data_IF_130721751125
#
_entry.id   IF_130721751125
#
_cell.length_a   1.000
_cell.length_b   1.000
_cell.length_c   1.000
_cell.angle_alpha   90.00
_cell.angle_beta   90.00
_cell.angle_gamma   90.00
#
_symmetry.space_group_name_H-M   'P 1'
#
loop_
_entity.id
_entity.type
_entity.pdbx_description
1 polymer ?
#
# COMPACT_ATOMS: atom_id res chain seq x y z
N UNK A 1 -21.69 6.59 6.26
CA UNK A 1 -20.43 7.39 6.73
C UNK A 1 -18.93 5.89 7.35
N UNK A 2 -19.59 4.60 7.70
CA UNK A 2 -18.41 3.77 7.76
C UNK A 2 -18.01 3.76 6.56
N UNK A 3 -18.39 3.41 5.61
CA UNK A 3 -18.24 2.97 4.12
C UNK A 3 -17.38 4.28 3.74
N UNK A 4 -17.46 5.50 3.85
CA UNK A 4 -16.91 6.00 3.23
C UNK A 4 -15.58 6.42 4.21
N UNK A 5 -15.35 6.70 5.63
CA UNK A 5 -14.35 6.47 5.60
C UNK A 5 -13.43 5.40 5.38
N UNK A 6 -14.00 4.19 5.61
CA UNK A 6 -13.24 2.63 4.77
C UNK A 6 -12.31 2.92 3.53
N UNK A 7 -13.40 3.58 2.76
CA UNK A 7 -12.92 4.29 1.07
C UNK A 7 -12.18 5.27 1.22
N UNK A 8 -12.31 6.18 2.30
CA UNK A 8 -11.14 7.35 2.27
C UNK A 8 -9.61 6.27 2.60
N UNK A 9 -9.74 5.84 3.74
CA UNK A 9 -8.35 5.49 4.28
C UNK A 9 -7.80 4.46 3.70
N UNK A 10 -8.83 3.34 2.85
CA UNK A 10 -8.30 2.95 1.62
C UNK A 10 -6.90 3.52 0.66
N UNK A 11 -7.99 4.47 -0.12
CA UNK A 11 -7.57 5.48 -1.29
C UNK A 11 -6.23 6.78 -0.44
N UNK A 12 -6.01 6.74 1.18
CA UNK A 12 -5.21 7.45 1.54
C UNK A 12 -5.32 8.83 1.48
N UNK A 13 -6.43 9.46 1.09
CA UNK A 13 -7.11 10.73 0.91
C UNK A 13 -8.42 10.91 0.54
N UNK A 14 -8.70 12.46 1.11
CA UNK A 14 -10.02 12.75 0.48
C UNK A 14 -10.06 13.98 -0.60
N UNK A 15 -11.16 13.37 -1.18
CA UNK A 15 -11.65 14.18 -2.82
C UNK A 15 -11.87 15.68 -1.56
N UNK A 16 -11.76 16.74 -2.44
CA UNK A 16 -12.21 18.18 -2.35
C UNK A 16 -13.45 17.94 -1.81
N UNK A 17 -14.35 17.13 -1.88
CA UNK A 17 -15.95 17.13 -1.86
C UNK A 17 -16.30 16.39 -0.03
N UNK A 18 -15.59 15.44 0.19
CA UNK A 18 -15.16 14.70 1.13
C UNK A 18 -14.55 15.43 1.95
N UNK A 19 -13.51 16.23 1.49
CA UNK A 19 -12.97 17.00 3.04
C UNK A 19 -13.71 18.14 3.46
N UNK A 20 -14.90 18.72 2.47
CA UNK A 20 -16.13 20.14 2.32
C UNK A 20 -16.83 19.41 3.68
N UNK A 21 -17.47 18.58 3.53
CA UNK A 21 -18.27 17.63 3.93
C UNK A 21 -17.84 17.44 5.48
N UNK A 22 -17.20 16.93 5.41
CA UNK A 22 -16.28 16.43 6.76
C UNK A 22 -15.84 17.62 7.91
N UNK A 23 -15.21 18.38 7.04
CA UNK A 23 -15.21 19.59 7.82
C UNK A 23 -16.42 20.08 8.74
N UNK A 24 -17.45 20.33 7.77
CA UNK A 24 -18.54 20.43 7.99
C UNK A 24 -19.33 20.13 9.17
N UNK A 25 -19.17 18.65 9.16
CA UNK A 25 -19.31 17.37 9.94
C UNK A 25 -19.57 16.84 10.58
N UNK A 26 -17.90 16.35 10.74
CA UNK A 26 -16.88 15.60 11.35
C UNK A 26 -16.40 16.01 12.69
N UNK A 27 -15.60 16.66 12.14
CA UNK A 27 -14.06 16.75 13.27
C UNK A 27 -14.10 17.65 14.01
N UNK A 28 -15.95 18.41 14.74
CA UNK A 28 -16.11 19.12 15.60
C UNK A 28 -16.66 18.34 17.15
N UNK A 29 -16.35 17.32 17.56
CA UNK A 29 -16.85 16.57 18.86
C UNK A 29 -16.77 15.03 19.00
N UNK A 30 -16.26 14.41 18.34
CA UNK A 30 -15.83 13.30 18.71
C UNK A 30 -14.22 12.58 18.95
N UNK A 31 -13.70 11.43 19.85
CA UNK A 31 -12.49 11.47 19.76
C UNK A 31 -12.06 10.72 18.18
N UNK A 32 -13.12 9.85 17.99
CA UNK A 32 -12.44 9.17 16.43
C UNK A 32 -11.88 9.82 15.31
N UNK A 33 -13.07 10.94 15.43
CA UNK A 33 -12.74 11.79 14.33
C UNK A 33 -11.12 12.64 14.12
N UNK A 34 -10.69 13.04 15.42
CA UNK A 34 -9.53 13.57 15.36
C UNK A 34 -8.24 12.49 15.20
N UNK A 35 -8.49 11.33 15.56
CA UNK A 35 -7.63 10.40 15.28
C UNK A 35 -7.57 9.91 13.38
N UNK A 36 -8.99 10.03 12.62
CA UNK A 36 -9.20 10.13 11.37
C UNK A 36 -8.37 10.97 10.67
N UNK A 37 -8.55 12.05 11.59
CA UNK A 37 -7.97 13.53 10.55
C UNK A 37 -6.56 13.26 10.84
N UNK A 38 -5.62 13.00 11.46
CA UNK A 38 -4.15 12.64 11.75
C UNK A 38 -4.06 11.52 10.65
N UNK A 39 -5.12 10.28 10.46
CA UNK A 39 -4.98 9.31 9.97
C UNK A 39 -4.71 9.82 8.67
N UNK A 40 -5.36 10.26 8.19
CA UNK A 40 -5.60 10.96 6.78
C UNK A 40 -4.61 12.09 6.31
N UNK A 41 -4.31 12.69 7.20
CA UNK A 41 -3.07 13.86 7.24
C UNK A 41 -1.60 13.22 7.14
N UNK A 42 -1.29 11.76 7.37
CA UNK A 42 -0.30 11.17 7.42
C UNK A 42 0.34 11.11 8.57
N UNK A 43 -0.28 11.82 9.93
CA UNK A 43 0.11 11.75 10.89
C UNK A 43 -0.40 10.67 12.05
N UNK A 44 0.23 9.00 11.85
CA UNK A 44 0.18 8.18 11.99
C UNK A 44 0.58 8.17 13.61
N UNK A 45 2.34 8.37 13.89
CA UNK A 45 2.31 8.57 15.34
C UNK A 45 1.49 9.25 16.47
N UNK A 46 0.87 10.64 16.04
CA UNK A 46 -0.29 11.26 16.81
C UNK A 46 -1.11 10.64 16.55
N UNK A 47 -2.12 9.70 16.25
CA UNK A 47 -2.71 8.64 15.96
C UNK A 47 -2.21 7.47 17.53
N UNK A 48 -1.20 6.63 17.32
CA UNK A 48 -0.40 5.89 18.12
C UNK A 48 -0.48 6.29 19.33
N UNK A 49 0.04 7.72 19.92
CA UNK A 49 0.36 8.70 20.84
C UNK A 49 -0.64 9.59 21.81
N UNK A 50 -2.10 9.34 20.56
CA UNK A 50 -2.96 10.26 21.30
C UNK A 50 -3.81 9.48 22.54
N UNK A 51 -4.08 10.40 23.39
CA UNK A 51 -4.89 10.13 24.82
C UNK A 51 -5.62 8.77 24.98
N UNK A 52 -6.39 8.82 24.05
CA UNK A 52 -7.64 7.97 23.67
C UNK A 52 -6.83 6.38 23.58
N UNK A 53 -6.15 6.17 22.78
CA UNK A 53 -5.45 5.02 22.55
C UNK A 53 -4.46 4.48 23.70
N UNK A 54 -3.79 5.48 24.07
CA UNK A 54 -2.39 5.29 25.58
C UNK A 54 -3.63 4.66 26.37
N UNK A 55 -4.60 5.16 26.54
CA UNK A 55 -5.91 4.67 27.77
C UNK A 55 -6.21 3.56 27.58
N UNK A 56 -6.62 2.97 26.18
CA UNK A 56 -6.92 1.74 26.15
C UNK A 56 -5.83 0.61 26.25
N UNK A 57 -4.34 0.84 25.76
CA UNK A 57 -3.38 0.24 25.93
C UNK A 57 -2.77 0.23 27.61
N UNK A 58 -3.67 1.41 27.81
CA UNK A 58 -3.04 1.37 29.43
C UNK A 58 -3.98 0.13 30.38
N UNK A 59 -3.40 0.12 31.58
CA UNK A 59 -4.28 -0.46 32.58
C UNK A 59 -3.03 -1.66 33.07
N UNK A 60 -3.86 -2.44 34.28
CA UNK A 60 -3.18 -3.80 34.63
C UNK A 60 -2.97 -5.17 33.91
N UNK A 61 -1.49 -5.72 34.04
CA UNK A 61 -1.28 -7.24 33.25
C UNK A 61 -1.60 -8.10 34.07
N UNK A 62 -2.00 -9.09 33.25
CA UNK A 62 -1.78 -10.59 34.16
C UNK A 62 -0.43 -11.19 34.43
N UNK A 63 -0.51 -12.10 35.61
CA UNK A 63 0.91 -12.64 36.39
C UNK A 63 0.95 -13.59 35.02
N UNK A 64 2.55 -13.45 33.96
CA UNK A 64 3.00 -14.09 33.33
C UNK A 64 2.23 -13.69 32.16
N UNK A 65 1.03 -13.03 31.97
CA UNK A 65 0.51 -12.81 30.83
C UNK A 65 1.31 -12.82 29.35
N UNK A 66 1.17 -12.99 28.35
CA UNK A 66 1.99 -12.96 26.93
C UNK A 66 1.34 -11.08 26.36
N UNK A 67 2.53 -10.64 25.66
CA UNK A 67 2.16 -9.15 25.04
C UNK A 67 0.52 -9.34 24.33
N UNK A 68 0.67 -10.42 22.99
CA UNK A 68 -0.35 -10.44 22.43
C UNK A 68 -1.98 -10.66 23.15
N UNK A 69 -1.91 -11.12 24.83
CA UNK A 69 -3.00 -11.73 24.98
C UNK A 69 -3.42 -10.60 26.11
N UNK A 70 -2.64 -9.95 26.55
CA UNK A 70 -2.66 -8.69 27.22
C UNK A 70 -3.27 -7.52 26.48
N UNK A 71 -2.82 -7.52 24.73
CA UNK A 71 -3.35 -6.15 24.04
C UNK A 71 -4.74 -6.64 23.67
N UNK A 72 -5.31 -8.08 23.22
CA UNK A 72 -6.17 -8.69 23.20
C UNK A 72 -7.21 -8.36 24.30
N UNK A 73 -6.58 -8.69 25.01
CA UNK A 73 -7.96 -8.34 26.40
C UNK A 73 -8.39 -7.09 26.49
N UNK A 74 -7.35 -6.31 26.20
CA UNK A 74 -8.11 -4.61 26.69
C UNK A 74 -8.70 -4.43 25.30
N UNK A 75 -8.35 -4.80 24.11
CA UNK A 75 -9.00 -3.97 22.95
C UNK A 75 -10.56 -5.00 22.66
N UNK A 76 -10.51 -6.15 23.17
CA UNK A 76 -12.16 -6.77 23.77
C UNK A 76 -12.65 -5.88 24.89
N UNK A 77 -12.15 -5.23 26.10
CA UNK A 77 -12.54 -5.18 26.97
C UNK A 77 -13.09 -3.62 26.91
N UNK A 78 -12.73 -2.68 26.16
CA UNK A 78 -12.73 -1.52 25.05
C UNK A 78 -14.45 -1.42 24.09
N UNK A 79 -14.18 -2.75 23.22
CA UNK A 79 -15.38 -2.79 22.61
C UNK A 79 -16.83 -3.21 23.44
N UNK A 80 -16.50 -3.84 24.73
CA UNK A 80 -17.46 -4.62 25.28
C UNK A 80 -17.79 -3.81 26.28
N UNK A 81 -17.07 -2.46 26.74
CA UNK A 81 -17.44 -1.31 27.63
C UNK A 81 -18.80 -0.22 26.85
N UNK A 82 -19.04 -0.57 25.65
CA UNK A 82 -19.43 0.19 24.74
C UNK A 82 -21.16 0.00 24.95
N UNK A 83 -21.91 1.35 25.05
CA UNK A 83 -23.16 1.77 24.90
C UNK A 83 -23.22 1.13 23.40
N UNK A 84 -24.91 1.08 22.91
CA UNK A 84 -25.37 1.04 21.59
C UNK A 84 -25.18 1.93 21.17
N UNK A 85 -24.77 2.76 21.60
CA UNK A 85 -24.90 4.59 20.81
C UNK A 85 -23.37 4.46 20.35
N UNK A 86 -22.44 3.96 21.00
CA UNK A 86 -20.64 4.52 21.38
C UNK A 86 -20.24 3.48 20.21
N UNK A 87 -20.94 2.26 20.29
CA UNK A 87 -20.87 0.72 19.71
C UNK A 87 -19.50 1.11 18.24
N UNK A 88 -20.01 2.07 17.26
CA UNK A 88 -19.65 2.17 15.96
C UNK A 88 -18.10 3.25 16.04
N UNK A 89 -18.12 3.94 16.96
CA UNK A 89 -17.29 4.75 17.13
C UNK A 89 -16.12 4.12 18.07
N UNK A 90 -16.23 3.22 18.80
CA UNK A 90 -15.04 2.75 19.43
C UNK A 90 -14.79 1.31 18.44
N UNK A 91 -15.35 0.99 17.51
CA UNK A 91 -14.82 0.09 16.54
C UNK A 91 -13.65 1.15 15.51
N UNK A 92 -14.52 2.65 15.24
CA UNK A 92 -13.88 3.49 14.07
C UNK A 92 -12.24 3.55 15.03
N UNK A 93 -11.95 4.24 16.32
CA UNK A 93 -10.87 3.97 16.80
C UNK A 93 -10.19 2.67 16.86
N UNK A 94 -10.59 1.93 17.32
CA UNK A 94 -9.34 0.36 16.20
C UNK A 94 -9.08 0.25 15.28
N UNK A 95 -10.33 0.51 14.37
CA UNK A 95 -10.26 0.44 12.79
C UNK A 95 -8.98 1.50 13.00
N UNK A 96 -8.73 2.33 13.63
CA UNK A 96 -7.87 3.61 12.96
C UNK A 96 -6.44 3.29 12.94
N UNK A 97 -6.51 2.99 14.39
CA UNK A 97 -5.02 2.45 15.18
C UNK A 97 -4.69 1.30 14.26
N UNK A 98 -5.43 -0.27 13.52
CA UNK A 98 -4.81 -0.67 12.95
C UNK A 98 -4.18 -0.17 11.94
N UNK A 99 -4.68 0.72 11.16
CA UNK A 99 -4.46 1.07 9.85
C UNK A 99 -3.53 2.01 9.89
N UNK A 100 -3.08 3.30 11.33
CA UNK A 100 -2.20 3.39 11.44
C UNK A 100 -0.72 3.11 11.93
N UNK A 101 -1.08 1.56 12.43
CA UNK A 101 -0.22 0.73 13.47
C UNK A 101 0.62 0.09 11.55
N UNK A 102 -0.24 -0.68 10.70
CA UNK A 102 0.23 -0.69 9.17
C UNK A 102 1.18 0.15 8.54
N UNK A 103 0.37 1.59 8.04
CA UNK A 103 1.51 2.79 7.52
C UNK A 103 3.08 3.00 8.30
N UNK A 104 2.67 3.07 9.91
CA UNK A 104 4.14 3.30 10.85
C UNK A 104 5.16 2.04 10.55
N UNK A 105 4.86 0.97 10.33
CA UNK A 105 5.37 -0.14 9.78
C UNK A 105 6.34 0.14 8.67
N UNK A 106 5.17 0.29 7.51
CA UNK A 106 5.50 0.27 6.07
C UNK A 106 6.98 1.56 6.28
N UNK A 107 6.43 2.57 6.97
CA UNK A 107 7.31 3.34 6.88
C UNK A 107 8.54 3.75 7.35
N UNK A 108 8.58 2.99 8.55
CA UNK A 108 9.52 2.57 9.60
C UNK A 108 10.53 1.42 8.72
N UNK A 109 10.54 0.79 8.03
CA UNK A 109 11.13 -0.42 7.16
C UNK A 109 11.29 -0.21 5.75
N UNK A 110 10.77 0.63 4.69
CA UNK A 110 10.77 0.47 3.20
C UNK A 110 10.34 2.20 2.96
N UNK A 111 9.57 2.76 3.52
CA UNK A 111 9.21 4.31 2.64
C UNK A 111 9.83 5.25 3.36
N UNK A 112 10.49 5.50 4.86
CA UNK A 112 10.11 6.57 5.37
C UNK A 112 9.64 7.23 5.70
N UNK A 113 10.04 8.26 5.92
CA UNK A 113 11.21 8.89 7.12
C UNK A 113 11.32 7.86 8.33
N UNK A 114 12.55 7.51 9.01
CA UNK A 114 12.31 6.65 10.05
C UNK A 114 11.85 7.27 11.55
N UNK A 115 10.76 5.90 12.32
CA UNK A 115 9.76 6.00 12.91
C UNK A 115 10.56 5.79 14.24
N UNK A 116 10.79 6.17 15.42
CA UNK A 116 11.17 5.48 16.82
C UNK A 116 9.55 5.25 17.99
N UNK A 117 9.71 4.09 17.42
CA UNK A 117 8.13 3.40 18.66
C UNK A 117 9.50 2.78 19.52
N UNK A 118 9.28 3.25 21.06
CA UNK A 118 9.23 2.56 21.87
C UNK A 118 8.39 1.65 22.87
N UNK A 119 8.60 0.59 22.37
CA UNK A 119 7.53 -0.30 22.92
C UNK A 119 6.93 -0.06 24.36
N UNK A 120 8.31 0.20 25.37
CA UNK A 120 7.87 0.70 26.71
C UNK A 120 6.98 1.36 26.81
N UNK A 121 6.63 2.33 26.23
CA UNK A 121 5.71 3.64 26.23
C UNK A 121 3.87 3.06 26.37
N UNK A 122 3.63 1.90 25.51
CA UNK A 122 2.56 1.51 25.54
C UNK A 122 1.59 0.02 26.32
N UNK A 123 3.32 -0.16 26.74
CA UNK A 123 2.94 -1.40 27.91
C UNK A 123 2.98 -1.33 28.98
N UNK A 124 2.52 -1.97 30.39
CA UNK A 124 2.70 -1.27 31.68
C UNK A 124 4.18 -2.17 32.06
N UNK A 125 4.19 -1.69 33.05
CA UNK A 125 5.50 -2.05 33.98
C UNK A 125 5.99 -3.70 34.49
N UNK A 126 4.74 -4.04 35.05
CA UNK A 126 4.42 -5.25 35.31
C UNK A 126 4.87 -5.94 34.11
N UNK A 127 3.98 -6.02 33.44
CA UNK A 127 4.70 -6.93 32.10
C UNK A 127 6.01 -7.05 31.10
N UNK A 128 6.22 -5.52 31.25
CA UNK A 128 8.15 -5.09 31.13
C UNK A 128 8.97 -5.91 32.22
N UNK A 129 8.48 -5.91 33.49
CA UNK A 129 8.87 -6.37 34.53
C UNK A 129 10.31 -7.63 34.26
N UNK A 130 9.69 -8.94 33.65
CA UNK A 130 9.99 -9.63 33.46
C UNK A 130 10.75 -10.00 32.30
N UNK A 131 10.71 -8.91 31.15
CA UNK A 131 11.67 -8.70 30.19
C UNK A 131 12.21 -7.59 30.12
N UNK A 132 12.85 -7.14 31.45
CA UNK A 132 13.95 -6.17 31.85
C UNK A 132 15.16 -6.34 31.26
N UNK A 133 15.38 -7.81 31.20
CA UNK A 133 17.27 -8.38 30.49
C UNK A 133 17.48 -7.67 29.18
N UNK A 134 18.36 -6.91 28.86
CA UNK A 134 18.61 -6.87 27.43
C UNK A 134 17.99 -7.60 26.16
N UNK A 135 17.55 -6.84 25.52
CA UNK A 135 16.89 -7.72 24.13
C UNK A 135 16.08 -8.69 24.92
N UNK A 136 15.18 -8.94 25.78
CA UNK A 136 14.64 -9.87 26.21
C UNK A 136 13.22 -9.81 25.53
N UNK A 137 12.88 -7.95 25.59
CA UNK A 137 11.39 -7.55 24.96
C UNK A 137 11.82 -7.91 23.62
N UNK A 138 12.61 -7.72 22.83
CA UNK A 138 12.82 -7.74 21.70
C UNK A 138 12.64 -9.16 20.81
N UNK A 139 13.37 -9.94 21.71
CA UNK A 139 13.07 -11.82 21.53
C UNK A 139 12.13 -12.43 21.60
N UNK A 140 10.98 -11.62 22.85
CA UNK A 140 9.97 -11.89 23.12
C UNK A 140 8.90 -11.50 21.98
N UNK A 141 8.55 -9.96 21.35
CA UNK A 141 8.47 -9.53 20.58
C UNK A 141 8.52 -10.54 18.70
N UNK A 142 9.82 -10.80 18.61
CA UNK A 142 9.96 -11.56 17.43
C UNK A 142 9.67 -12.92 17.48
N UNK A 143 9.94 -13.25 18.59
CA UNK A 143 8.99 -14.85 18.86
C UNK A 143 7.60 -14.74 18.73
N UNK A 144 7.13 -13.95 19.01
CA UNK A 144 5.82 -13.95 19.12
C UNK A 144 5.03 -13.88 17.22
N UNK A 145 6.04 -13.29 16.77
CA UNK A 145 5.75 -13.19 14.75
C UNK A 145 6.69 -14.41 14.32
N UNK A 146 7.26 -15.23 15.13
CA UNK A 146 7.21 -16.66 14.33
C UNK A 146 6.18 -17.63 13.50
N UNK A 147 6.23 -17.56 12.27
CA UNK A 147 5.16 -17.75 11.65
C UNK A 147 5.67 -19.10 10.59
N UNK A 148 5.09 -20.17 10.69
CA UNK A 148 5.80 -21.51 10.28
C UNK A 148 7.08 -21.99 10.43
N UNK A 149 7.33 -22.29 11.45
CA UNK A 149 9.19 -21.88 12.06
C UNK A 149 10.21 -20.87 11.53
N UNK A 150 9.39 -19.73 10.90
CA UNK A 150 10.92 -19.08 10.10
C UNK A 150 10.36 -17.81 11.00
N UNK A 151 11.88 -17.13 11.17
CA UNK A 151 12.00 -16.25 12.20
C UNK A 151 11.83 -14.58 11.22
N UNK A 152 11.47 -13.88 11.89
CA UNK A 152 11.10 -12.43 11.60
C UNK A 152 12.54 -12.29 11.14
N UNK A 153 12.86 -11.48 9.97
CA UNK A 153 13.79 -10.59 9.92
C UNK A 153 14.78 -9.53 10.83
N UNK A 154 16.11 -9.87 11.54
CA UNK A 154 16.49 -9.53 12.65
C UNK A 154 16.63 -7.92 12.37
N UNK A 155 17.20 -7.11 11.17
CA UNK A 155 16.50 -5.94 10.88
C UNK A 155 15.56 -5.02 10.74
N UNK A 156 14.35 -5.79 11.17
CA UNK A 156 13.13 -5.38 11.48
C UNK A 156 13.09 -4.14 12.11
N UNK A 157 12.32 -3.09 11.76
CA UNK A 157 12.09 -1.51 12.85
C UNK A 157 10.70 -1.54 13.16
N UNK A 158 10.63 -1.58 14.83
CA UNK A 158 9.48 -1.64 15.31
C UNK A 158 8.62 -2.94 14.82
N UNK A 159 8.35 -4.30 15.28
CA UNK A 159 8.35 -4.90 14.91
C UNK A 159 6.84 -4.99 16.35
N UNK A 160 6.85 -4.73 17.31
CA UNK A 160 5.56 -4.10 18.13
C UNK A 160 4.57 -3.72 17.16
N UNK A 161 4.34 -2.91 16.23
CA UNK A 161 3.23 -2.31 15.36
C UNK A 161 3.31 -3.65 14.64
N UNK A 162 3.73 -4.43 14.04
CA UNK A 162 2.95 -5.98 13.61
C UNK A 162 2.26 -6.55 14.71
N UNK A 163 2.71 -6.45 15.84
CA UNK A 163 1.90 -7.46 16.63
C UNK A 163 0.98 -6.62 16.96
N UNK A 164 0.54 -5.25 17.15
CA UNK A 164 -0.90 -4.62 17.56
C UNK A 164 -1.59 -4.76 16.06
N UNK A 165 -1.13 -4.43 15.22
CA UNK A 165 -2.07 -4.92 13.73
C UNK A 165 -2.82 -6.21 13.79
N UNK A 166 -1.77 -7.25 14.09
CA UNK A 166 -2.15 -8.65 14.13
C UNK A 166 -3.57 -8.77 15.23
N UNK A 167 -2.91 -8.49 16.43
CA UNK A 167 -4.09 -8.61 17.64
C UNK A 167 -5.34 -7.97 17.08
N UNK A 168 -5.30 -6.38 16.19
CA UNK A 168 -6.49 -5.80 16.14
C UNK A 168 -7.17 -6.41 14.89
N UNK A 169 -6.61 -6.81 13.59
CA UNK A 169 -7.25 -6.67 12.45
C UNK A 169 -7.52 -8.41 12.44
N UNK A 170 -6.56 -9.67 13.53
CA UNK A 170 -6.91 -11.35 13.34
C UNK A 170 -7.50 -11.75 14.35
N UNK A 171 -7.21 -10.88 15.41
CA UNK A 171 -7.80 -11.31 16.84
C UNK A 171 -8.56 -11.18 17.05
N UNK A 172 -9.43 -9.56 17.37
CA UNK A 172 -10.47 -8.91 17.10
C UNK A 172 -11.02 -7.88 16.12
N UNK A 173 -10.44 -8.91 15.07
CA UNK A 173 -11.06 -8.16 13.49
C UNK A 173 -12.56 -8.83 13.64
N UNK A 174 -13.02 -10.27 14.03
CA UNK A 174 -14.85 -10.03 14.08
C UNK A 174 -15.63 -9.64 14.99
N UNK A 175 -15.08 -8.83 15.65
CA UNK A 175 -15.57 -7.65 16.34
C UNK A 175 -16.10 -6.31 16.16
N UNK A 176 -15.08 -6.10 14.83
CA UNK A 176 -15.17 -5.20 14.06
C UNK A 176 -16.45 -5.12 13.29
N UNK A 177 -17.46 -5.37 13.52
CA UNK A 177 -18.75 -6.03 12.12
C UNK A 177 -18.81 -4.76 11.63
N UNK A 178 -18.54 -3.68 11.79
CA UNK A 178 -19.42 -2.60 11.15
C UNK A 178 -18.83 -2.09 9.60
N UNK A 179 -17.28 -2.72 9.71
CA UNK A 179 -16.33 -2.86 8.39
C UNK A 179 -16.71 -3.37 7.62
N UNK A 180 -16.82 -3.24 6.16
CA UNK A 180 -16.60 -4.15 5.34
C UNK A 180 -15.70 -4.80 4.05
N UNK A 181 -15.00 -3.60 4.49
CA UNK A 181 -13.72 -3.56 3.90
C UNK A 181 -12.41 -4.00 4.97
N UNK A 182 -12.43 -4.14 6.30
CA UNK A 182 -11.47 -4.87 7.18
C UNK A 182 -10.95 -5.89 6.64
N UNK A 183 -11.36 -6.90 6.06
CA UNK A 183 -10.57 -7.43 5.43
C UNK A 183 -9.76 -7.39 4.54
N UNK A 184 -9.29 -6.36 3.35
CA UNK A 184 -8.22 -5.73 2.91
C UNK A 184 -7.07 -5.09 3.58
N UNK A 185 -7.34 -4.16 5.08
CA UNK A 185 -6.66 -4.27 5.93
C UNK A 185 -5.94 -5.69 6.34
N UNK A 186 -6.73 -6.45 6.60
CA UNK A 186 -6.42 -7.85 6.75
C UNK A 186 -5.42 -8.42 5.82
N UNK A 187 -5.66 -8.14 4.63
CA UNK A 187 -4.60 -8.72 3.23
C UNK A 187 -3.55 -8.04 3.35
N UNK A 188 -3.18 -6.82 3.72
CA UNK A 188 -2.29 -5.84 3.41
C UNK A 188 -1.37 -6.18 4.82
N UNK A 189 -1.97 -6.74 6.18
CA UNK A 189 -1.08 -6.76 7.15
C UNK A 189 -0.25 -8.13 6.82
N UNK A 190 -1.19 -9.60 6.19
CA UNK A 190 -0.67 -10.49 6.09
C UNK A 190 0.14 -10.52 4.66
N UNK A 191 0.44 -9.31 3.84
CA UNK A 191 1.56 -9.55 2.64
C UNK A 191 2.86 -9.23 2.95
N UNK A 192 2.60 -7.70 4.49
CA UNK A 192 3.66 -7.34 5.15
C UNK A 192 4.55 -8.46 6.15
N UNK A 193 2.94 -9.43 6.76
CA UNK A 193 4.26 -10.59 7.35
C UNK A 193 4.34 -12.17 7.02
N UNK A 194 4.10 -11.85 5.60
CA UNK A 194 4.18 -12.83 4.78
C UNK A 194 3.11 -14.56 5.24
N UNK A 195 2.13 -14.22 5.80
CA UNK A 195 1.05 -15.42 6.43
C UNK A 195 0.51 -15.76 4.77
N UNK A 196 0.35 -17.37 5.05
CA UNK A 196 -0.02 -17.88 3.68
C UNK A 196 -1.77 -17.80 3.45
N UNK A 197 -2.53 -17.16 4.53
CA UNK A 197 -4.19 -17.15 4.68
C UNK A 197 -4.49 -15.88 4.08
N UNK A 198 -4.64 -16.53 2.71
CA UNK A 198 -5.65 -15.22 1.67
C UNK A 198 -6.92 -15.59 1.20
N UNK A 199 -7.20 -17.04 1.78
CA UNK A 199 -8.75 -16.88 1.82
C UNK A 199 -10.06 -16.23 2.64
N UNK A 200 -9.57 -15.55 3.87
CA UNK A 200 -10.62 -14.60 3.81
C UNK A 200 -10.88 -13.45 3.42
N UNK A 201 -9.78 -12.75 2.80
CA UNK A 201 -9.50 -11.50 1.57
C UNK A 201 -10.42 -11.63 0.95
N UNK A 202 -10.75 -12.94 -0.37
CA UNK A 202 -10.85 -13.11 -1.67
C UNK A 202 -12.76 -12.77 -1.25
N UNK A 203 -13.04 -12.24 0.03
CA UNK A 203 -14.32 -12.13 0.11
C UNK A 203 -15.10 -10.80 -0.41
N UNK A 204 -13.50 -9.71 -0.40
CA UNK A 204 -14.41 -8.60 -0.78
C UNK A 204 -14.46 -8.37 -2.25
N UNK A 205 -13.46 -9.04 -3.26
CA UNK A 205 -13.52 -8.89 -4.70
C UNK A 205 -15.38 -8.58 -4.84
N UNK A 206 -16.35 -9.02 -3.87
CA UNK A 206 -17.45 -8.96 -4.72
C UNK A 206 -18.29 -7.06 -4.02
N UNK A 207 -17.40 -6.59 -2.97
CA UNK A 207 -17.52 -5.28 -2.92
C UNK A 207 -17.07 -4.53 -3.74
N UNK A 208 -16.72 -4.99 -5.18
CA UNK A 208 -16.30 -3.72 -6.19
C UNK A 208 -16.71 -3.66 -7.50
N UNK A 209 -18.02 -4.53 -7.54
CA UNK A 209 -18.58 -4.85 -8.71
C UNK A 209 -19.52 -3.64 -9.29
N UNK A 210 -18.89 -2.37 -8.68
CA UNK A 210 -19.91 -0.82 -9.50
C UNK A 210 -18.67 -0.43 -9.92
N UNK A 211 -19.09 0.38 -11.04
CA UNK A 211 -18.10 1.09 -11.73
C UNK A 211 -17.79 2.51 -10.89
N UNK A 212 -18.97 2.67 -10.04
CA UNK A 212 -18.04 4.19 -8.92
C UNK A 212 -16.91 3.73 -8.21
N UNK A 213 -16.65 2.84 -8.10
CA UNK A 213 -15.25 2.30 -7.54
C UNK A 213 -14.24 1.70 -8.21
N UNK A 214 -14.04 2.04 -9.31
CA UNK A 214 -13.32 1.36 -10.35
C UNK A 214 -11.33 1.53 -10.18
N UNK A 215 -11.37 2.65 -9.71
CA UNK A 215 -10.20 2.76 -9.16
C UNK A 215 -9.35 1.63 -8.33
N UNK A 216 -10.67 1.55 -7.20
CA UNK A 216 -10.22 1.14 -5.65
C UNK A 216 -10.25 -0.50 -6.10
N UNK A 217 -11.40 -0.64 -7.22
CA UNK A 217 -11.17 -2.54 -8.17
C UNK A 217 -9.43 -2.49 -8.14
N UNK A 218 -9.14 -2.05 -9.10
CA UNK A 218 -7.93 -1.97 -9.85
C UNK A 218 -6.68 -2.17 -8.83
N UNK A 219 -6.79 -1.13 -7.71
CA UNK A 219 -6.13 -1.34 -6.89
C UNK A 219 -5.96 -2.51 -5.91
N UNK A 220 -7.40 -3.11 -5.80
CA UNK A 220 -7.18 -4.35 -4.96
C UNK A 220 -7.21 -5.57 -5.63
N UNK A 221 -7.30 -5.66 -6.67
CA UNK A 221 -6.31 -6.51 -7.56
C UNK A 221 -4.94 -6.94 -7.77
N UNK A 222 -4.78 -5.50 -7.69
CA UNK A 222 -2.99 -5.22 -7.76
C UNK A 222 -2.55 -5.92 -6.82
N UNK A 223 -2.81 -5.27 -5.57
CA UNK A 223 -2.51 -5.99 -4.30
C UNK A 223 -2.57 -7.82 -4.04
N UNK A 224 -3.91 -8.14 -4.38
CA UNK A 224 -4.07 -9.38 -4.83
C UNK A 224 -2.79 -10.48 -5.30
N UNK A 225 -2.36 -9.01 -6.53
CA UNK A 225 -1.73 -10.07 -7.41
C UNK A 225 -0.24 -10.38 -7.42
N UNK A 226 0.01 -9.07 -6.32
CA UNK A 226 1.74 -8.96 -6.08
C UNK A 226 1.36 -10.55 -4.70
N UNK A 227 0.29 -10.34 -4.18
CA UNK A 227 0.52 -10.80 -2.76
C UNK A 227 0.80 -12.37 -2.92
N UNK A 228 -0.25 -12.73 -4.43
CA UNK A 228 -0.03 -14.44 -4.77
C UNK A 228 1.16 -14.53 -5.34
N UNK A 229 1.92 -13.18 -5.71
CA UNK A 229 3.27 -13.50 -6.36
C UNK A 229 4.63 -13.48 -4.98
N UNK A 230 3.94 -13.13 -3.89
CA UNK A 230 4.74 -13.46 -2.55
C UNK A 230 4.35 -15.18 -2.65
N UNK A 231 3.52 -15.66 -2.74
CA UNK A 231 3.35 -17.00 -2.47
C UNK A 231 3.94 -17.72 -3.80
N UNK A 232 4.64 -17.01 -4.80
CA UNK A 232 4.87 -18.04 -5.93
C UNK A 232 3.35 -18.59 -6.48
N UNK A 233 1.85 -18.25 -6.31
CA UNK A 233 0.76 -18.53 -6.96
C UNK A 233 0.97 -17.27 -8.60
N UNK A 234 1.61 -18.34 -9.42
CA UNK A 234 1.92 -17.22 -10.57
C UNK A 234 0.41 -17.30 -11.34
N UNK A 235 -0.48 -18.58 -11.17
CA UNK A 235 -1.76 -18.26 -12.04
C UNK A 235 -2.40 -17.12 -11.19
N UNK A 236 -3.14 -17.29 -9.99
CA UNK A 236 -4.13 -16.59 -9.48
C UNK A 236 -3.40 -15.32 -10.02
N UNK A 237 -1.75 -15.04 -9.52
CA UNK A 237 -1.38 -13.31 -9.80
C UNK A 237 -1.96 -12.78 -11.27
N UNK A 238 -1.55 -13.73 -12.17
CA UNK A 238 -1.81 -13.74 -13.59
C UNK A 238 -3.30 -13.15 -13.70
N UNK A 239 -4.58 -13.97 -12.98
CA UNK A 239 -5.69 -13.75 -13.20
C UNK A 239 -6.15 -12.48 -12.58
N UNK A 240 -5.84 -11.81 -11.68
CA UNK A 240 -5.96 -10.41 -10.50
C UNK A 240 -5.59 -9.36 -11.83
N UNK A 241 -3.73 -9.67 -12.38
CA UNK A 241 -2.98 -8.33 -12.90
C UNK A 241 -4.12 -8.41 -14.89
N UNK A 242 -4.39 -9.52 -15.16
CA UNK A 242 -5.54 -9.36 -16.25
C UNK A 242 -7.00 -8.35 -15.77
N UNK A 243 -8.25 -8.77 -14.73
CA UNK A 243 -8.55 -8.14 -14.12
C UNK A 243 -8.18 -6.62 -14.12
N UNK A 244 -7.25 -6.58 -13.41
CA UNK A 244 -6.61 -4.63 -12.87
C UNK A 244 -6.50 -4.38 -14.54
N UNK A 245 -6.22 -4.88 -15.61
CA UNK A 245 -5.90 -4.64 -16.82
C UNK A 245 -7.18 -4.06 -17.76
N UNK A 246 -8.29 -5.21 -17.71
CA UNK A 246 -9.28 -5.02 -17.78
C UNK A 246 -10.31 -3.85 -17.51
N UNK A 247 -9.91 -3.49 -15.50
CA UNK A 247 -10.91 -2.49 -15.22
C UNK A 247 -10.26 -0.91 -15.90
N UNK A 248 -8.90 -0.90 -16.21
CA UNK A 248 -8.06 0.25 -16.41
C UNK A 248 -8.52 0.27 -18.42
N UNK A 249 -9.36 -0.41 -18.95
CA UNK A 249 -9.58 -0.04 -20.27
C UNK A 249 -8.06 0.56 -21.37
N UNK A 250 -7.45 -0.12 -20.63
CA UNK A 250 -5.97 0.61 -21.53
C UNK A 250 -5.33 -0.71 -22.45
N UNK A 251 -5.00 -0.78 -23.75
CA UNK A 251 -4.59 -1.15 -24.73
C UNK A 251 -3.19 -0.94 -24.47
N UNK A 252 -2.14 -1.67 -23.65
CA UNK A 252 -1.13 -2.10 -23.30
C UNK A 252 -0.04 -3.36 -24.33
N UNK A 253 0.57 -2.62 -25.33
CA UNK A 253 1.27 -3.55 -26.57
C UNK A 253 2.49 -3.44 -26.35
N UNK A 254 3.82 -4.30 -26.51
CA UNK A 254 4.75 -3.78 -26.64
C UNK A 254 4.58 -4.02 -28.34
N UNK A 255 5.51 -2.82 -29.05
CA UNK A 255 5.17 -2.74 -30.63
C UNK A 255 6.32 -2.31 -31.08
N UNK A 256 6.74 -2.57 -32.42
CA UNK A 256 8.06 -2.05 -33.23
C UNK A 256 7.82 -0.71 -34.00
N UNK A 257 9.06 0.31 -33.06
CA UNK A 257 8.73 1.96 -33.89
C UNK A 257 10.10 2.02 -34.44
N UNK A 258 10.26 3.16 -35.58
CA UNK A 258 11.53 3.37 -35.88
C UNK A 258 11.85 4.41 -35.48
N UNK A 259 12.94 4.33 -35.03
CA UNK A 259 13.32 5.20 -33.87
C UNK A 259 15.55 5.24 -34.36
N UNK A 260 16.02 6.49 -33.31
CA UNK A 260 17.67 6.43 -33.47
C UNK A 260 18.20 6.35 -31.57
N UNK A 261 18.85 5.80 -31.40
CA UNK A 261 19.64 5.78 -30.39
C UNK A 261 20.62 6.66 -30.24
N UNK A 262 21.57 6.95 -31.16
CA UNK A 262 22.61 7.52 -30.89
C UNK A 262 22.86 9.01 -32.31
N UNK A 263 23.23 10.55 -32.14
CA UNK A 263 23.15 11.39 -32.31
C UNK A 263 23.82 11.60 -34.09
N UNK A 264 24.62 10.37 -33.85
CA UNK A 264 25.68 10.39 -35.60
C UNK A 264 24.39 9.17 -36.42
N UNK A 265 23.82 8.64 -35.64
CA UNK A 265 22.83 7.56 -37.00
C UNK A 265 21.93 8.17 -37.81
N UNK A 266 22.80 7.28 -39.00
CA UNK A 266 21.58 8.13 -40.33
C UNK A 266 20.42 7.68 -40.48
N UNK A 267 20.50 5.99 -40.34
CA UNK A 267 19.16 5.85 -40.55
C UNK A 267 18.02 5.30 -39.77
N UNK A 268 17.03 5.66 -39.23
CA UNK A 268 16.04 4.87 -38.60
C UNK A 268 15.80 3.34 -38.35
N UNK A 269 16.20 2.61 -37.47
CA UNK A 269 16.16 1.34 -36.83
C UNK A 269 14.57 0.57 -35.88
N UNK A 270 14.19 0.02 -36.56
CA UNK A 270 13.08 -1.02 -35.32
C UNK A 270 13.57 -0.83 -34.11
N UNK A 271 13.02 -0.50 -32.47
CA UNK A 271 13.08 -0.33 -31.61
C UNK A 271 11.72 -0.55 -31.09
N UNK A 272 12.11 -1.25 -29.80
CA UNK A 272 10.62 -2.10 -29.21
C UNK A 272 10.24 -0.68 -28.15
N UNK A 273 8.95 -0.59 -28.53
CA UNK A 273 8.50 0.38 -27.46
C UNK A 273 7.45 -0.21 -27.20
N UNK A 274 6.84 0.38 -26.03
CA UNK A 274 5.65 0.29 -25.09
C UNK A 274 4.56 0.99 -26.05
N UNK A 275 3.50 0.33 -26.65
CA UNK A 275 2.22 1.40 -26.93
C UNK A 275 1.30 1.46 -25.63
N UNK A 276 0.56 2.84 -25.67
CA UNK A 276 -0.60 2.58 -24.47
C UNK A 276 -1.67 3.48 -25.06
N UNK A 277 -2.74 2.87 -25.01
CA UNK A 277 -3.94 3.61 -25.71
C UNK A 277 -4.87 3.40 -24.79
N UNK A 278 -5.65 4.32 -25.19
CA UNK A 278 -7.37 3.93 -23.89
C UNK A 278 -8.36 3.27 -24.97
N UNK A 279 -9.23 2.35 -24.48
CA UNK A 279 -10.31 2.27 -25.46
C UNK A 279 -10.96 2.50 -25.83
N UNK A 280 -11.67 3.05 -27.16
CA UNK A 280 -12.61 4.05 -27.60
C UNK A 280 -13.75 4.42 -26.83
N UNK A 281 -14.41 5.33 -26.45
CA UNK A 281 -15.71 5.52 -25.48
C UNK A 281 -15.06 5.93 -24.26
N UNK A 282 -14.37 5.21 -23.68
CA UNK A 282 -13.40 5.50 -22.56
C UNK A 282 -13.70 7.12 -21.62
N UNK A 283 -14.65 7.22 -20.51
CA UNK A 283 -14.87 8.63 -20.07
C UNK A 283 -12.99 9.08 -19.53
N UNK A 284 -12.84 9.89 -20.07
CA UNK A 284 -11.89 10.65 -18.98
C UNK A 284 -11.84 10.15 -17.23
N UNK A 285 -10.58 9.60 -16.58
CA UNK A 285 -10.23 9.71 -15.41
C UNK A 285 -11.57 11.34 -14.74
N UNK A 286 -12.71 10.99 -13.81
CA UNK A 286 -13.14 12.21 -12.98
C UNK A 286 -11.70 12.52 -12.01
N UNK A 287 -10.98 13.34 -12.57
CA UNK A 287 -9.93 13.86 -11.33
C UNK A 287 -9.78 13.99 -10.13
N UNK A 288 -10.75 13.52 -9.90
CA UNK A 288 -11.27 13.58 -8.01
C UNK A 288 -11.33 12.41 -7.50
N UNK A 289 -11.06 11.20 -8.13
CA UNK A 289 -10.64 10.00 -7.42
C UNK A 289 -8.80 9.49 -7.64
N UNK A 290 -8.15 10.44 -8.04
CA UNK A 290 -6.63 10.24 -8.13
C UNK A 290 -6.21 10.70 -7.49
N UNK A 291 -5.11 10.59 -7.07
CA UNK A 291 -4.23 11.68 -6.02
C UNK A 291 -3.51 12.92 -7.16
N UNK A 292 -3.49 13.77 -6.57
CA UNK A 292 -2.88 14.49 -7.34
C UNK A 292 -1.17 14.29 -7.57
N UNK A 293 -0.79 14.77 -8.56
CA UNK A 293 0.30 14.21 -9.17
C UNK A 293 1.62 14.80 -7.78
N UNK A 294 3.06 14.06 -7.34
CA UNK A 294 3.83 14.53 -6.68
C UNK A 294 4.28 15.98 -7.70
N UNK A 295 4.65 16.94 -7.40
CA UNK A 295 5.08 18.57 -7.71
C UNK A 295 6.44 17.55 -8.52
N UNK A 296 7.03 18.10 -9.36
CA UNK A 296 8.20 17.94 -10.37
C UNK A 296 9.42 18.05 -9.59
N UNK A 297 9.23 19.30 -8.66
CA UNK A 297 10.15 19.23 -8.08
C UNK A 297 11.17 18.61 -6.82
N UNK A 298 9.73 17.92 -6.25
CA UNK A 298 10.04 16.66 -5.10
C UNK A 298 10.48 14.96 -5.97
N UNK A 299 10.16 15.39 -7.30
CA UNK A 299 11.05 13.78 -7.80
C UNK A 299 12.83 13.97 -8.02
N UNK A 300 13.22 12.80 -8.22
CA UNK A 300 14.94 12.57 -8.18
C UNK A 300 14.87 13.42 -9.46
N UNK A 301 15.75 14.44 -9.78
CA UNK A 301 16.00 14.82 -10.85
C UNK A 301 16.52 13.96 -12.02
N UNK A 302 15.97 13.95 -13.44
CA UNK A 302 16.31 13.52 -14.37
C UNK A 302 17.61 14.02 -14.38
N UNK A 303 18.76 13.41 -14.99
CA UNK A 303 20.12 13.77 -15.18
C UNK A 303 20.27 13.62 -16.69
N UNK A 304 20.34 14.18 -17.41
CA UNK A 304 21.37 14.35 -18.88
C UNK A 304 22.33 14.28 -18.59
N UNK A 305 22.90 12.69 -19.48
CA UNK A 305 24.05 11.84 -19.12
C UNK A 305 25.13 12.63 -19.90
N UNK A 306 24.58 13.48 -20.86
CA UNK A 306 25.48 13.94 -21.80
C UNK A 306 26.16 13.61 -22.96
N UNK A 307 26.10 12.59 -23.04
CA UNK A 307 27.22 11.44 -23.82
C UNK A 307 27.11 12.00 -25.15
N UNK A 308 28.42 12.22 -26.06
CA UNK A 308 28.53 13.01 -26.84
C UNK A 308 27.86 11.87 -28.00
N UNK A 309 27.56 10.83 -28.02
CA UNK A 309 27.27 9.56 -29.19
C UNK A 309 25.66 9.02 -28.80
N UNK A 310 25.06 8.95 -27.77
CA UNK A 310 24.24 8.00 -27.11
C UNK A 310 23.30 9.32 -26.97
N UNK A 311 21.92 9.01 -27.47
CA UNK A 311 21.03 9.70 -26.42
C UNK A 311 20.35 9.33 -25.80
N UNK A 312 20.51 10.22 -24.61
CA UNK A 312 19.20 9.71 -23.31
C UNK A 312 18.13 9.01 -23.67
N UNK A 313 16.99 9.23 -24.56
CA UNK A 313 16.23 9.21 -25.05
C UNK A 313 15.88 8.50 -26.70
N UNK A 314 15.31 7.40 -26.63
CA UNK A 314 14.86 6.99 -28.19
C UNK A 314 14.23 7.88 -28.76
N UNK A 315 14.83 8.34 -30.27
CA UNK A 315 14.44 9.49 -31.09
C UNK A 315 13.42 8.82 -32.17
N UNK A 316 12.27 8.43 -32.04
CA UNK A 316 10.85 8.33 -32.83
C UNK A 316 11.30 9.12 -33.92
N UNK A 317 11.13 8.37 -35.26
CA UNK A 317 10.13 9.06 -36.63
C UNK A 317 9.13 9.90 -36.88
N UNK A 318 8.17 8.95 -35.65
CA UNK A 318 6.76 9.33 -35.58
C UNK A 318 6.71 9.50 -34.60
N UNK A 319 6.81 10.41 -33.71
CA UNK A 319 6.30 10.39 -32.34
C UNK A 319 5.10 10.62 -31.97
N UNK A 320 4.29 11.17 -33.02
CA UNK A 320 2.63 11.47 -32.73
C UNK A 320 1.83 10.27 -32.48
N UNK A 321 2.57 9.65 -33.02
CA UNK A 321 1.67 7.89 -33.56
C UNK A 321 1.60 7.09 -32.14
N UNK A 322 2.89 7.56 -31.25
CA UNK A 322 3.03 6.54 -29.95
C UNK A 322 2.95 8.01 -28.72
N UNK A 323 2.10 8.78 -28.86
CA UNK A 323 2.08 9.87 -28.04
C UNK A 323 1.45 8.88 -26.42
N UNK A 324 2.22 8.57 -25.54
CA UNK A 324 1.10 8.07 -23.97
C UNK A 324 0.32 8.78 -24.00
N UNK A 325 -0.84 8.71 -22.89
CA UNK A 325 -2.46 9.39 -23.13
C UNK A 325 -1.76 9.74 -21.64
N UNK A 326 -2.04 10.65 -20.68
CA UNK A 326 -1.86 11.20 -19.75
C UNK A 326 -2.26 9.98 -18.54
N UNK A 327 -1.80 9.34 -17.69
CA UNK A 327 -1.51 8.51 -17.51
C UNK A 327 -1.88 8.51 -15.96
N UNK A 328 -3.40 8.12 -15.13
CA UNK A 328 -3.63 8.52 -13.76
C UNK A 328 -2.35 7.33 -12.93
N UNK A 329 -1.89 7.63 -11.70
CA UNK A 329 -1.49 6.70 -10.93
C UNK A 329 -1.65 5.02 -10.96
N UNK A 330 -2.95 4.68 -10.61
CA UNK A 330 -3.61 3.49 -10.82
C UNK A 330 -3.38 2.93 -12.05
N UNK A 331 -3.38 3.59 -12.88
CA UNK A 331 -3.26 3.19 -14.77
C UNK A 331 -1.58 2.57 -14.65
N UNK A 332 -1.16 3.63 -14.20
CA UNK A 332 0.50 3.46 -13.95
C UNK A 332 1.08 2.11 -13.67
N UNK A 333 0.24 1.97 -12.16
CA UNK A 333 0.41 0.79 -11.62
C UNK A 333 0.04 -0.87 -12.37
N UNK A 334 -1.06 -0.67 -13.27
CA UNK A 334 -1.48 -1.43 -13.94
C UNK A 334 -0.61 -1.92 -14.85
N UNK A 335 -0.16 -0.90 -15.58
CA UNK A 335 1.34 -1.27 -16.48
C UNK A 335 2.83 -1.83 -15.63
N UNK A 336 2.61 -1.04 -14.53
CA UNK A 336 3.75 -2.33 -14.07
C UNK A 336 3.56 -3.19 -13.51
N UNK A 337 2.34 -3.51 -12.98
CA UNK A 337 1.39 -5.23 -13.03
C UNK A 337 1.61 -6.31 -13.97
N UNK A 338 1.12 -5.20 -15.46
CA UNK A 338 1.15 -6.16 -16.61
C UNK A 338 2.79 -6.24 -16.79
N UNK A 339 3.85 -5.77 -16.98
CA UNK A 339 5.24 -5.70 -16.82
C UNK A 339 5.78 -6.63 -15.79
N UNK A 340 5.37 -6.99 -14.64
CA UNK A 340 5.53 -7.98 -13.38
C UNK A 340 5.10 -8.86 -13.97
N UNK A 341 4.15 -9.43 -14.30
CA UNK A 341 2.97 -10.70 -15.06
C UNK A 341 4.37 -10.86 -16.01
N UNK A 342 4.23 -10.21 -16.95
CA UNK A 342 5.25 -11.01 -18.00
C UNK A 342 6.63 -10.89 -17.69
N UNK A 343 7.05 -10.51 -16.88
CA UNK A 343 8.58 -10.42 -16.51
C UNK A 343 8.52 -12.09 -15.25
N UNK A 344 7.35 -12.47 -15.08
CA UNK A 344 7.42 -13.87 -13.76
C UNK A 344 6.66 -14.97 -15.02
N UNK A 345 6.11 -14.69 -15.94
CA UNK A 345 5.63 -15.49 -16.83
C UNK A 345 6.12 -16.19 -18.11
N UNK A 346 7.57 -15.50 -18.14
CA UNK A 346 8.64 -15.84 -18.99
C UNK A 346 10.15 -16.19 -18.70
N UNK A 347 10.08 -16.91 -19.12
CA UNK A 347 11.88 -17.35 -18.93
C UNK A 347 12.74 -16.41 -19.32
N UNK A 348 13.87 -16.60 -18.18
CA UNK A 348 15.08 -15.64 -18.58
C UNK A 348 15.63 -15.76 -19.60
N UNK A 349 15.73 -14.63 -20.71
CA UNK A 349 15.95 -14.83 -21.89
C UNK A 349 16.58 -13.60 -22.68
N UNK A 350 17.59 -13.24 -23.02
CA UNK A 350 17.74 -12.21 -23.79
C UNK A 350 16.58 -11.57 -24.55
N UNK A 351 15.66 -12.17 -25.13
CA UNK A 351 14.63 -11.59 -26.05
C UNK A 351 13.54 -10.64 -24.88
N UNK A 352 13.04 -11.67 -23.45
CA UNK A 352 12.40 -11.30 -22.77
C UNK A 352 13.31 -10.06 -21.85
N UNK A 353 13.96 -9.82 -21.66
CA UNK A 353 15.04 -8.66 -21.28
C UNK A 353 15.02 -7.43 -22.03
N UNK A 354 15.14 -7.64 -23.50
CA UNK A 354 15.03 -6.63 -24.17
C UNK A 354 13.43 -6.04 -24.44
N UNK A 355 12.13 -6.85 -24.52
CA UNK A 355 11.30 -6.43 -24.07
C UNK A 355 10.43 -6.29 -22.93
N UNK A 356 11.33 -6.46 -21.99
CA UNK A 356 10.88 -5.49 -20.63
C UNK A 356 11.87 -4.27 -20.26
N UNK A 357 12.68 -4.01 -21.49
CA UNK A 357 13.35 -2.84 -21.35
C UNK A 357 12.03 -1.74 -21.90
N UNK A 358 11.16 -2.32 -23.20
CA UNK A 358 10.13 -1.24 -23.35
C UNK A 358 9.33 -0.69 -22.21
N UNK A 359 8.86 -1.41 -21.52
CA UNK A 359 8.79 -0.87 -20.22
C UNK A 359 9.08 -0.01 -19.81
N UNK A 360 10.75 0.23 -19.45
CA UNK A 360 10.56 1.42 -18.95
C UNK A 360 11.42 2.19 -19.18
N UNK A 361 11.08 2.36 -20.50
CA UNK A 361 11.24 3.33 -21.27
C UNK A 361 9.89 4.57 -21.83
N UNK A 362 9.47 4.39 -20.95
CA UNK A 362 8.04 5.63 -20.60
C UNK A 362 8.84 6.50 -19.85
N UNK A 363 8.60 7.93 -20.13
CA UNK A 363 9.04 9.12 -20.20
C UNK A 363 8.97 9.41 -18.40
N UNK A 364 9.86 9.79 -17.50
CA UNK A 364 9.94 10.10 -16.19
C UNK A 364 8.46 9.92 -15.29
N UNK A 365 7.85 10.18 -15.78
CA UNK A 365 6.25 9.57 -14.66
C UNK A 365 6.75 8.25 -14.05
N UNK A 366 7.59 7.55 -14.68
CA UNK A 366 7.75 5.81 -13.88
C UNK A 366 9.06 6.13 -13.08
N UNK A 367 9.88 7.08 -13.38
CA UNK A 367 11.46 6.98 -13.32
C UNK A 367 11.58 6.93 -11.17
N UNK A 368 10.99 7.09 -10.58
CA UNK A 368 11.22 6.93 -9.05
C UNK A 368 11.29 5.45 -8.91
N UNK A 369 10.89 4.05 -9.51
CA UNK A 369 11.03 2.66 -9.35
C UNK A 369 12.62 1.92 -10.01
N UNK A 370 13.32 2.63 -9.88
CA UNK A 370 15.10 2.58 -10.55
C UNK A 370 15.40 1.30 -9.51
N UNK A 371 14.46 0.51 -9.29
CA UNK A 371 14.72 -0.96 -8.54
C UNK A 371 13.21 -1.47 -7.99
N UNK A 372 12.74 -1.94 -9.71
CA UNK A 372 11.70 -2.92 -9.98
C UNK A 372 12.61 -4.47 -9.64
N UNK A 373 13.22 -4.42 -8.56
CA UNK A 373 13.79 -5.95 -7.95
C UNK A 373 13.31 -6.21 -7.24
N UNK A 374 12.65 -5.80 -6.59
CA UNK A 374 11.29 -6.65 -5.04
C UNK A 374 10.02 -5.87 -4.93
N UNK A 375 9.17 -7.27 -5.27
CA UNK A 375 7.70 -7.43 -4.92
C UNK A 375 7.50 -6.85 -3.87
N UNK A 376 7.63 -6.58 -3.22
CA UNK A 376 7.56 -5.81 -1.87
C UNK A 376 7.71 -4.64 -2.23
N UNK A 377 8.39 -3.59 -2.83
CA UNK A 377 8.67 -2.56 -3.13
C UNK A 377 7.37 -2.19 -3.49
N UNK A 378 6.92 -2.61 -4.83
CA UNK A 378 6.06 -2.70 -5.67
C UNK A 378 4.27 -2.68 -5.08
N UNK A 379 4.48 -3.87 -4.16
CA UNK A 379 3.17 -3.95 -3.45
C UNK A 379 2.81 -2.64 -2.28
N UNK A 380 4.56 -2.56 -1.91
CA UNK A 380 4.37 -1.41 -0.81
C UNK A 380 4.24 -0.30 -1.78
N UNK A 381 4.60 0.06 -2.58
CA UNK A 381 3.84 1.18 -3.20
C UNK A 381 2.19 1.18 -3.51
N UNK A 382 2.00 0.17 -4.17
CA UNK A 382 0.61 -0.09 -4.46
C UNK A 382 -0.52 0.37 -2.89
N UNK A 383 -0.11 -0.81 -1.73
CA UNK A 383 -0.63 -0.47 -0.63
C UNK A 383 -0.60 0.88 0.07
N UNK A 384 0.92 1.93 -0.29
CA UNK A 384 1.04 2.63 1.17
C UNK A 384 1.37 4.08 0.49
N UNK A 385 1.86 4.12 -0.87
CA UNK A 385 2.44 5.33 -1.20
C UNK A 385 1.65 6.62 -1.18
N UNK A 386 0.28 6.99 -1.27
CA UNK A 386 -0.20 7.98 -1.16
C UNK A 386 -0.30 8.91 0.74
N UNK A 387 0.40 7.65 1.63
CA UNK A 387 0.98 8.57 2.84
C UNK A 387 2.31 8.94 2.86
N UNK A 388 3.44 8.58 2.36
CA UNK A 388 4.84 9.16 2.27
C UNK A 388 5.48 10.25 1.52
N UNK A 389 4.73 10.41 0.60
CA UNK A 389 5.11 11.72 -0.23
C UNK A 389 4.68 13.24 0.57
N UNK A 390 4.03 13.36 1.49
CA UNK A 390 3.82 14.69 2.64
C UNK A 390 4.92 15.00 2.85
N UNK A 391 5.83 14.48 3.39
CA UNK A 391 7.25 14.65 4.06
C UNK A 391 8.40 14.70 3.31
N UNK A 392 8.69 14.53 2.11
CA UNK A 392 10.02 14.45 1.41
C UNK A 392 10.12 16.12 0.63
#
# INVERSE_FOLDING_TARGET
>A
MVWDVEIAALRGFLTVSEATEWKQNHFNAAESGSLLESLLEGNFEGVLMSPAVLDILGGESNNGERIEAYLERHFLAYLTDATEDDKTEREMVLYVLAVACLHLFAQSNWTGPPVSVHTQDFLPPALLHPLSEPQALTVAILSSLVLDGESVYSLVSNPFLLILARVLLVSCGEKLESFQLLPWWTLRYVALHQQSSMERVLKSEALFTNETHRNLAIQFHLECGYTCLTYYEYRPAKEHFQQARELSRLDINVTGALGKRTRFQENFLAQLILDVQRQEGTPLPEGNLTHTPTPLEGLPKDHDLGDDTVLNNVRLAEPEEHQLPDLSAEEQAVILGVCTDFQKNNPVHKLTEEELLAFTSLPDSMSTNGTAKRERRQLTAVCFSNSVLRDA
#
